data_IF_331744548677
#
_entry.id   IF_331744548677
#
_cell.length_a   1.000
_cell.length_b   1.000
_cell.length_c   1.000
_cell.angle_alpha   90.00
_cell.angle_beta   90.00
_cell.angle_gamma   90.00
#
_symmetry.space_group_name_H-M   'P 1'
#
loop_
_entity.id
_entity.type
_entity.pdbx_description
1 polymer ?
#
# COMPACT_ATOMS: atom_id res chain seq x y z
N UNK A 1 10.85 58.03 16.47
CA UNK A 1 10.30 57.12 15.40
C UNK A 1 11.72 55.73 15.90
N UNK A 2 11.02 54.43 16.70
CA UNK A 2 12.03 53.63 16.94
C UNK A 2 11.47 52.68 15.45
N UNK A 3 12.07 52.27 14.46
CA UNK A 3 12.22 51.75 13.86
C UNK A 3 13.09 49.57 14.34
N UNK A 4 11.72 49.06 14.34
CA UNK A 4 12.20 47.59 15.31
C UNK A 4 12.13 47.14 13.90
N UNK A 5 13.38 46.46 13.65
CA UNK A 5 13.49 45.55 12.40
C UNK A 5 13.00 44.11 12.59
N UNK A 6 12.35 43.33 12.33
CA UNK A 6 11.59 42.55 12.56
C UNK A 6 12.75 40.89 11.73
N UNK A 7 13.71 40.70 12.44
CA UNK A 7 14.32 39.39 11.60
C UNK A 7 13.08 38.19 11.32
N UNK A 8 13.19 37.81 10.07
CA UNK A 8 11.99 36.41 10.45
C UNK A 8 13.69 35.82 10.04
N UNK A 9 13.52 34.64 11.05
CA UNK A 9 14.20 33.56 10.75
C UNK A 9 13.56 32.53 10.10
N UNK A 10 14.17 32.30 8.45
CA UNK A 10 14.13 31.06 7.62
C UNK A 10 14.45 29.83 8.44
N UNK A 11 13.16 28.93 9.23
CA UNK A 11 13.38 27.05 9.51
C UNK A 11 13.75 26.98 8.05
N UNK A 12 14.67 26.91 7.92
CA UNK A 12 15.59 25.51 6.93
C UNK A 12 14.96 24.58 7.26
N UNK A 13 14.13 23.68 6.80
CA UNK A 13 13.36 22.74 7.22
C UNK A 13 14.99 21.67 6.37
N UNK A 14 15.69 20.76 7.12
CA UNK A 14 16.37 20.01 6.52
C UNK A 14 15.88 19.20 6.22
N UNK A 15 16.80 18.39 5.08
CA UNK A 15 15.95 17.40 4.23
C UNK A 15 15.89 15.94 5.21
N UNK A 16 14.69 15.51 5.82
CA UNK A 16 13.89 14.78 6.67
C UNK A 16 15.05 13.72 6.05
N UNK A 17 15.91 13.19 6.47
CA UNK A 17 16.35 11.53 5.76
C UNK A 17 15.18 11.32 4.93
N UNK A 18 14.60 10.33 3.66
CA UNK A 18 14.01 10.25 3.20
C UNK A 18 13.82 8.68 4.05
N UNK A 19 12.69 8.61 5.04
CA UNK A 19 12.18 7.35 5.79
C UNK A 19 11.50 6.27 4.87
N UNK A 20 11.93 5.60 4.56
CA UNK A 20 11.81 4.67 3.88
C UNK A 20 10.18 4.04 3.49
N UNK A 21 10.21 4.55 2.63
CA UNK A 21 8.29 4.05 1.85
C UNK A 21 8.12 2.64 1.45
N UNK A 22 8.82 1.89 1.68
CA UNK A 22 8.93 0.45 1.32
C UNK A 22 8.18 -0.18 2.08
N UNK A 23 6.94 -0.88 1.60
CA UNK A 23 5.74 -1.75 2.63
C UNK A 23 6.09 -3.27 2.51
N UNK A 24 5.84 -4.26 3.20
CA UNK A 24 5.64 -5.90 3.26
C UNK A 24 3.96 -5.59 2.63
N UNK A 25 3.62 -6.22 1.71
CA UNK A 25 2.42 -6.78 1.18
C UNK A 25 2.61 -8.42 2.06
N UNK A 26 2.56 -8.93 2.73
CA UNK A 26 2.61 -10.20 3.58
C UNK A 26 0.90 -11.13 3.64
N UNK A 27 0.87 -12.00 2.88
CA UNK A 27 -0.30 -12.87 2.80
C UNK A 27 -0.61 -13.70 4.34
N UNK A 28 -1.83 -13.97 4.44
CA UNK A 28 -2.28 -14.81 5.36
C UNK A 28 -1.20 -16.13 5.56
N UNK A 29 -1.11 -16.99 4.41
CA UNK A 29 -0.64 -17.90 4.07
C UNK A 29 0.91 -17.86 4.29
N UNK A 30 1.57 -16.87 4.98
CA UNK A 30 2.69 -16.81 5.22
C UNK A 30 2.90 -17.49 6.59
N UNK A 31 1.86 -17.02 7.71
CA UNK A 31 1.67 -17.52 9.18
C UNK A 31 2.25 -19.13 8.84
N UNK A 32 3.06 -19.28 9.89
CA UNK A 32 3.60 -20.46 10.18
C UNK A 32 4.22 -21.47 9.15
N UNK A 33 5.17 -20.71 8.12
CA UNK A 33 5.40 -21.13 7.13
C UNK A 33 7.05 -21.25 7.14
N UNK A 34 7.23 -20.71 7.97
CA UNK A 34 8.93 -20.47 8.91
C UNK A 34 9.87 -18.95 7.86
N UNK A 35 9.00 -18.08 6.69
CA UNK A 35 8.99 -17.19 6.43
C UNK A 35 9.20 -15.83 6.86
N UNK A 36 10.67 -15.10 7.54
CA UNK A 36 10.69 -14.30 8.18
C UNK A 36 10.75 -13.10 7.99
N UNK A 37 9.69 -11.46 7.88
CA UNK A 37 9.91 -10.44 7.33
C UNK A 37 11.07 -9.65 7.59
N UNK A 38 11.72 -9.80 9.16
CA UNK A 38 12.93 -8.96 9.22
C UNK A 38 14.24 -9.57 8.05
N UNK A 39 14.32 -10.41 7.41
CA UNK A 39 15.11 -10.53 6.72
C UNK A 39 14.99 -8.89 5.64
N UNK A 40 13.45 -8.75 4.74
CA UNK A 40 13.45 -7.30 4.51
C UNK A 40 13.38 -6.42 5.20
N UNK A 41 13.20 -6.35 6.46
CA UNK A 41 13.01 -5.26 7.27
C UNK A 41 14.52 -5.46 8.21
N UNK A 42 15.82 -5.17 7.75
CA UNK A 42 17.05 -5.50 8.60
C UNK A 42 17.56 -4.25 9.68
N UNK A 43 16.61 -3.31 9.64
CA UNK A 43 17.58 -2.22 10.20
C UNK A 43 17.78 -0.71 9.57
N UNK A 44 17.74 -0.59 7.79
CA UNK A 44 18.14 -0.16 7.33
C UNK A 44 17.49 1.34 6.71
N UNK A 45 16.06 1.16 7.66
CA UNK A 45 15.18 2.38 7.53
C UNK A 45 14.40 2.13 5.66
N UNK A 46 14.52 1.53 5.21
CA UNK A 46 14.15 1.36 3.86
C UNK A 46 12.73 0.36 3.96
N UNK A 47 12.68 -0.23 4.51
CA UNK A 47 11.66 -1.33 4.91
C UNK A 47 10.93 -1.08 5.86
N UNK A 48 9.96 -0.26 5.95
CA UNK A 48 9.24 0.48 7.24
C UNK A 48 8.08 0.19 7.75
N UNK A 49 6.87 -0.95 7.14
CA UNK A 49 5.60 -1.06 6.86
C UNK A 49 5.36 -2.20 6.47
N UNK A 50 3.86 -2.65 7.06
CA UNK A 50 3.85 -4.10 6.89
C UNK A 50 2.14 -4.34 7.08
N UNK A 51 1.03 -4.86 5.67
CA UNK A 51 0.03 -5.19 5.90
C UNK A 51 -0.28 -6.53 5.66
N UNK A 52 -1.63 -7.13 5.53
CA UNK A 52 -1.73 -8.51 5.36
C UNK A 52 -2.74 -8.43 4.50
N UNK A 53 -3.53 -7.42 4.23
CA UNK A 53 -5.03 -7.51 3.66
C UNK A 53 -6.33 -7.16 4.65
N UNK A 54 -5.52 -7.51 6.20
CA UNK A 54 -6.65 -7.90 7.64
C UNK A 54 -6.46 -6.75 8.27
N UNK A 55 -7.50 -7.55 9.57
CA UNK A 55 -7.04 -6.52 10.75
C UNK A 55 -6.48 -7.17 11.37
N UNK A 56 -6.18 -8.69 11.93
CA UNK A 56 -5.08 -9.43 12.54
C UNK A 56 -3.79 -9.47 12.34
N UNK A 57 -3.16 -9.50 13.04
CA UNK A 57 -1.80 -8.99 13.09
C UNK A 57 -0.54 -10.37 12.56
N UNK A 58 0.21 -9.93 11.69
CA UNK A 58 0.94 -10.66 11.58
C UNK A 58 2.36 -11.16 12.59
N UNK A 59 2.74 -12.67 12.62
CA UNK A 59 3.11 -13.02 13.73
C UNK A 59 4.09 -12.49 14.22
N UNK A 60 5.33 -12.08 13.20
CA UNK A 60 6.20 -10.87 13.23
C UNK A 60 5.89 -9.21 12.79
N UNK A 61 6.10 -8.99 13.46
CA UNK A 61 5.83 -7.04 12.93
C UNK A 61 7.48 -6.64 13.27
N UNK A 62 8.28 -7.56 13.32
CA UNK A 62 9.79 -6.05 14.01
C UNK A 62 10.21 -5.59 13.02
N UNK A 63 10.90 -4.38 13.50
CA UNK A 63 11.35 -3.43 13.17
C UNK A 63 10.35 -2.52 11.85
N UNK A 64 8.92 -3.00 11.51
CA UNK A 64 8.22 -2.36 11.04
C UNK A 64 6.70 -1.99 11.43
N UNK A 65 6.43 -0.91 11.38
CA UNK A 65 4.83 -0.38 11.28
C UNK A 65 3.77 -1.44 11.17
N UNK A 66 3.06 -2.11 11.88
CA UNK A 66 1.98 -2.70 11.40
C UNK A 66 0.65 -1.90 11.05
N UNK A 67 0.24 -2.08 9.96
CA UNK A 67 -1.30 -1.24 9.37
C UNK A 67 -2.07 -2.22 8.43
N UNK A 68 -3.23 -2.11 10.25
CA UNK A 68 -4.47 -3.04 9.72
C UNK A 68 -5.25 -2.45 8.49
N UNK A 69 -5.48 -3.56 7.81
CA UNK A 69 -6.52 -3.60 6.83
C UNK A 69 -8.02 -3.89 6.79
N UNK A 70 -9.02 -2.87 6.33
CA UNK A 70 -10.56 -3.43 6.85
C UNK A 70 -10.66 -3.52 4.98
N UNK A 71 -10.16 -4.83 4.61
CA UNK A 71 -10.08 -5.18 2.87
C UNK A 71 -11.64 -5.48 2.78
N UNK A 72 -12.58 -6.31 3.99
CA UNK A 72 -13.54 -6.50 3.09
C UNK A 72 -14.80 -5.79 4.32
N UNK A 73 -16.00 -5.78 3.90
CA UNK A 73 -17.34 -5.28 4.09
C UNK A 73 -17.41 -5.56 5.92
N UNK A 74 -17.62 -6.82 6.16
CA UNK A 74 -17.59 -7.63 7.99
C UNK A 74 -16.97 -9.03 6.67
N UNK A 75 -15.98 -9.46 7.82
CA UNK A 75 -15.71 -10.87 7.30
C UNK A 75 -15.08 -11.18 8.85
N UNK A 76 -15.04 -13.05 8.60
CA UNK A 76 -14.63 -13.69 9.77
C UNK A 76 -12.75 -13.13 10.15
N UNK A 77 -12.13 -13.04 9.15
CA UNK A 77 -10.52 -12.79 9.45
C UNK A 77 -10.61 -10.97 10.02
N UNK A 78 -11.32 -10.45 9.59
CA UNK A 78 -11.82 -8.67 9.89
C UNK A 78 -13.02 -8.32 10.19
N UNK A 79 -13.81 -8.49 11.39
CA UNK A 79 -14.47 -8.48 11.65
C UNK A 79 -14.82 -7.04 12.48
N UNK A 80 -15.94 -6.01 11.87
CA UNK A 80 -16.09 -4.82 12.06
C UNK A 80 -16.40 -3.64 13.60
N UNK A 81 -16.56 -5.09 14.15
CA UNK A 81 -16.87 -5.32 15.74
C UNK A 81 -15.90 -4.93 16.28
N UNK A 82 -14.91 -5.66 16.09
CA UNK A 82 -13.38 -5.49 16.56
C UNK A 82 -12.01 -4.76 16.14
N UNK A 83 -12.98 -3.70 14.82
CA UNK A 83 -12.09 -3.09 14.43
C UNK A 83 -11.24 -2.01 15.04
N UNK A 84 -11.94 -0.98 15.55
CA UNK A 84 -11.70 0.02 16.64
C UNK A 84 -10.71 -0.66 17.54
N UNK A 85 -10.83 -2.27 18.33
CA UNK A 85 -10.43 -2.42 19.30
C UNK A 85 -8.61 -3.51 18.90
N UNK A 86 -9.21 -3.57 17.79
CA UNK A 86 -7.76 -4.35 16.79
C UNK A 86 -6.96 -2.39 16.68
N UNK A 87 -7.44 -1.98 16.19
CA UNK A 87 -6.63 -0.35 15.83
C UNK A 87 -6.05 -0.11 17.28
N UNK A 88 -6.42 -0.05 18.20
CA UNK A 88 -6.04 0.23 19.69
C UNK A 88 -4.82 -0.42 20.03
N UNK A 89 -5.16 -2.06 20.22
CA UNK A 89 -4.88 -2.84 20.83
C UNK A 89 -3.10 -2.90 19.97
N UNK A 90 -3.09 -2.89 18.73
CA UNK A 90 -1.92 -3.22 17.62
C UNK A 90 -1.34 -2.01 17.51
N UNK A 91 -1.81 -0.81 17.79
CA UNK A 91 -1.11 0.86 17.72
C UNK A 91 -1.14 1.17 16.45
N UNK A 92 -1.85 0.90 15.14
CA UNK A 92 -2.16 1.07 14.28
C UNK A 92 -1.84 3.09 14.26
N UNK A 93 -0.89 3.22 13.15
CA UNK A 93 -1.15 4.79 13.05
C UNK A 93 -1.66 4.93 11.75
N UNK A 94 -2.13 3.78 10.88
CA UNK A 94 -2.57 4.66 9.41
C UNK A 94 -3.26 2.85 8.95
N UNK A 95 -4.45 3.13 8.61
CA UNK A 95 -5.47 1.77 8.24
C UNK A 95 -6.11 2.12 6.63
N UNK A 96 -5.74 0.45 6.44
CA UNK A 96 -6.19 0.27 5.25
C UNK A 96 -7.72 0.50 4.78
N UNK A 97 -8.35 0.51 3.76
CA UNK A 97 -10.05 -0.02 3.76
C UNK A 97 -10.28 -1.25 2.22
N UNK A 98 -11.58 -1.11 1.98
CA UNK A 98 -11.80 -1.56 0.89
C UNK A 98 -10.84 -2.29 0.18
N UNK A 99 -10.57 -3.63 -0.27
CA UNK A 99 -9.70 -4.19 -1.52
C UNK A 99 -10.15 -4.12 -3.07
N UNK A 100 -10.28 -3.19 -3.62
CA UNK A 100 -10.50 -3.46 -5.13
C UNK A 100 -12.52 -3.23 -5.28
N UNK A 101 -12.81 -2.69 -4.41
CA UNK A 101 -14.61 -2.29 -4.43
C UNK A 101 -14.98 -1.81 -6.17
N UNK A 102 -13.84 -1.51 -7.09
CA UNK A 102 -14.68 -1.33 -7.95
C UNK A 102 -14.28 -2.42 -9.17
N UNK A 103 -13.61 -3.52 -9.24
CA UNK A 103 -13.34 -4.42 -9.60
C UNK A 103 -15.20 -5.56 -8.85
N UNK A 104 -15.53 -5.06 -7.56
CA UNK A 104 -16.68 -6.43 -7.05
C UNK A 104 -17.92 -5.78 -7.11
N UNK A 105 -18.10 -4.75 -8.20
CA UNK A 105 -19.33 -3.46 -8.07
C UNK A 105 -19.88 -3.36 -7.17
N UNK A 106 -18.71 -3.12 -6.06
CA UNK A 106 -19.50 -2.10 -5.12
C UNK A 106 -19.65 -0.87 -5.73
N UNK A 107 -20.77 0.12 -5.57
CA UNK A 107 -21.06 1.27 -6.01
C UNK A 107 -20.23 2.51 -5.04
N UNK A 108 -19.09 3.52 -5.47
CA UNK A 108 -18.85 4.54 -5.18
C UNK A 108 -19.74 4.94 -3.75
N UNK A 109 -21.11 5.09 -4.02
CA UNK A 109 -21.55 5.65 -2.70
C UNK A 109 -22.01 4.77 -1.54
N UNK A 110 -22.31 3.45 -1.77
CA UNK A 110 -22.15 2.52 -0.87
C UNK A 110 -21.12 2.88 0.13
N UNK A 111 -20.00 2.45 -0.78
CA UNK A 111 -18.67 2.77 0.00
C UNK A 111 -18.41 3.76 0.88
N UNK A 112 -18.65 4.82 0.06
CA UNK A 112 -18.72 6.08 0.83
C UNK A 112 -19.44 6.23 2.27
N UNK A 113 -20.66 5.88 2.41
CA UNK A 113 -21.37 5.66 3.69
C UNK A 113 -21.15 4.98 4.69
N UNK A 114 -20.38 3.45 4.11
CA UNK A 114 -19.91 2.50 5.08
C UNK A 114 -18.67 2.95 5.34
N UNK A 115 -17.52 3.73 4.55
CA UNK A 115 -16.29 4.18 5.22
C UNK A 115 -16.74 5.20 6.23
N UNK A 116 -17.54 6.68 6.26
CA UNK A 116 -18.16 7.29 7.20
C UNK A 116 -18.88 6.44 8.54
N UNK A 117 -19.51 5.26 8.12
CA UNK A 117 -19.66 4.66 9.61
C UNK A 117 -18.99 4.00 10.34
N UNK A 118 -17.80 3.33 9.44
CA UNK A 118 -16.72 2.53 10.22
C UNK A 118 -15.25 2.56 10.25
N UNK A 119 -14.60 3.64 8.88
CA UNK A 119 -13.39 3.67 8.99
C UNK A 119 -13.21 5.63 9.86
N UNK A 120 -14.04 6.22 8.94
CA UNK A 120 -13.86 7.18 10.18
C UNK A 120 -13.29 7.66 11.39
N UNK A 121 -14.63 6.64 12.60
CA UNK A 121 -14.38 6.85 13.72
C UNK A 121 -13.01 6.77 14.05
N UNK A 122 -11.68 5.83 13.45
CA UNK A 122 -10.52 5.54 13.65
C UNK A 122 -9.33 7.08 13.84
N UNK A 123 -9.33 7.67 15.07
CA UNK A 123 -8.52 8.86 14.86
C UNK A 123 -7.14 8.40 14.63
N UNK A 124 -6.82 7.95 13.67
CA UNK A 124 -5.60 7.61 12.73
C UNK A 124 -5.53 7.80 11.42
N UNK A 125 -4.67 7.73 10.77
CA UNK A 125 -4.35 8.16 9.53
C UNK A 125 -5.06 6.99 8.77
N UNK A 126 -6.00 7.40 7.28
CA UNK A 126 -6.56 6.69 6.48
C UNK A 126 -6.48 6.61 5.24
N UNK A 127 -6.54 5.39 4.67
CA UNK A 127 -6.04 5.49 2.69
C UNK A 127 -7.98 5.03 2.37
N UNK A 128 -7.92 5.43 1.28
CA UNK A 128 -9.41 5.36 1.16
C UNK A 128 -9.03 3.34 0.32
N UNK A 129 -10.49 3.23 -0.21
CA UNK A 129 -10.49 1.80 -0.70
C UNK A 129 -9.36 1.79 -2.16
N UNK A 130 -8.39 0.80 -2.08
CA UNK A 130 -7.28 0.57 -2.88
C UNK A 130 -8.38 0.10 -4.13
N UNK A 131 -8.22 0.96 -5.34
CA UNK A 131 -8.43 0.75 -6.72
C UNK A 131 -7.78 -0.36 -7.55
N UNK A 132 -8.16 -0.81 -8.81
CA UNK A 132 -7.38 -1.31 -9.53
C UNK A 132 -6.61 -0.21 -10.49
N UNK A 133 -6.19 -0.64 -11.36
CA UNK A 133 -5.50 -0.11 -12.36
C UNK A 133 -6.74 -0.18 -13.81
N UNK A 134 -7.51 -0.53 -13.90
CA UNK A 134 -8.53 -0.52 -14.50
C UNK A 134 -9.05 0.63 -15.41
N UNK A 135 -8.92 1.06 -16.94
CA UNK A 135 -9.39 2.50 -17.48
C UNK A 135 -10.57 1.96 -17.83
N UNK A 136 -11.26 0.72 -17.40
CA UNK A 136 -12.82 0.92 -18.57
C UNK A 136 -14.06 1.80 -17.00
N UNK A 137 -14.91 2.24 -17.66
CA UNK A 137 -15.54 3.28 -17.63
C UNK A 137 -16.21 2.95 -15.95
N UNK A 138 -16.27 3.82 -15.06
CA UNK A 138 -15.95 3.38 -13.62
C UNK A 138 -15.67 2.71 -12.65
N UNK A 139 -14.28 2.53 -13.24
CA UNK A 139 -13.67 1.66 -12.36
C UNK A 139 -12.09 1.92 -12.20
N UNK A 140 -11.22 1.82 -11.26
CA UNK A 140 -10.08 2.54 -11.14
C UNK A 140 -10.16 3.72 -10.34
N UNK A 141 -9.31 4.90 -11.23
CA UNK A 141 -9.25 6.35 -10.68
C UNK A 141 -10.70 7.07 -11.19
N UNK A 142 -11.36 6.03 -12.10
CA UNK A 142 -12.47 6.58 -11.85
C UNK A 142 -13.12 6.64 -10.86
N UNK A 143 -14.18 5.50 -10.14
CA UNK A 143 -14.23 4.85 -9.34
C UNK A 143 -13.57 5.55 -7.94
N UNK A 144 -12.31 6.05 -8.00
CA UNK A 144 -11.99 6.48 -6.40
C UNK A 144 -11.90 8.29 -6.98
N UNK A 145 -12.46 8.64 -7.74
CA UNK A 145 -13.33 10.14 -8.03
C UNK A 145 -14.58 10.20 -7.79
N UNK A 146 -15.16 9.21 -8.31
CA UNK A 146 -16.83 9.09 -7.96
C UNK A 146 -17.07 8.59 -6.34
N UNK A 147 -16.27 7.81 -5.65
CA UNK A 147 -16.13 7.53 -3.94
C UNK A 147 -16.22 8.88 -3.25
N UNK A 148 -14.96 9.59 -3.66
CA UNK A 148 -14.59 11.31 -2.72
C UNK A 148 -15.51 12.22 -3.49
N UNK A 149 -15.91 12.03 -4.82
CA UNK A 149 -17.52 12.90 -4.71
C UNK A 149 -18.07 12.86 -3.70
N UNK A 150 -18.81 11.37 -3.70
CA UNK A 150 -19.97 10.83 -3.02
C UNK A 150 -19.40 10.89 -1.48
N UNK A 151 -18.42 10.98 -0.92
CA UNK A 151 -17.93 11.44 0.38
C UNK A 151 -18.51 12.77 0.76
N UNK A 152 -18.46 13.73 -0.23
CA UNK A 152 -19.34 15.52 -0.29
C UNK A 152 -18.86 15.54 1.08
N UNK A 153 -17.45 15.51 1.45
CA UNK A 153 -16.99 16.27 2.12
C UNK A 153 -16.68 15.80 3.94
N UNK A 154 -17.51 14.30 3.46
CA UNK A 154 -17.90 13.68 5.23
C UNK A 154 -16.78 12.54 5.39
N UNK A 155 -15.92 12.09 4.52
CA UNK A 155 -15.12 10.82 4.25
C UNK A 155 -13.29 11.26 4.72
N UNK A 156 -12.87 11.21 6.00
CA UNK A 156 -11.66 11.91 6.68
C UNK A 156 -10.96 10.70 6.21
N UNK A 157 -9.84 11.37 5.13
CA UNK A 157 -8.81 10.17 4.45
C UNK A 157 -7.42 11.21 4.00
N UNK A 158 -6.04 10.33 4.39
CA UNK A 158 -4.97 11.21 3.89
C UNK A 158 -4.49 10.26 2.78
N UNK A 159 -4.75 9.70 2.58
CA UNK A 159 -4.09 8.60 1.39
C UNK A 159 -5.29 8.51 0.19
N UNK A 160 -4.72 8.50 -1.20
CA UNK A 160 -5.23 7.72 -2.33
C UNK A 160 -4.58 6.75 -2.71
N UNK A 161 -5.23 5.28 -2.37
CA UNK A 161 -4.46 4.20 -2.50
C UNK A 161 -5.12 3.71 -4.10
N UNK A 162 -3.56 3.69 -4.71
CA UNK A 162 -3.99 2.48 -6.02
C UNK A 162 -3.16 1.21 -5.82
N UNK A 163 -3.45 0.05 -6.85
CA UNK A 163 -2.95 -1.05 -7.56
C UNK A 163 -2.88 -0.57 -9.02
N UNK A 164 -1.42 -1.64 -9.40
CA UNK A 164 -1.31 -1.81 -10.54
C UNK A 164 -0.36 -3.13 -10.60
N UNK A 165 -1.18 -3.54 -11.78
CA UNK A 165 -0.29 -4.61 -12.61
C UNK A 165 -0.51 -4.36 -13.81
N UNK A 166 0.49 -4.76 -14.53
CA UNK A 166 0.81 -4.08 -16.13
C UNK A 166 2.20 -4.76 -16.82
N UNK A 167 2.57 -4.73 -17.36
CA UNK A 167 3.79 -4.96 -18.69
C UNK A 167 4.64 -4.33 -18.81
N UNK A 168 4.73 -2.84 -18.11
CA UNK A 168 6.13 -2.10 -18.35
C UNK A 168 6.18 -0.85 -17.05
N UNK A 169 7.40 -0.56 -16.69
CA UNK A 169 7.51 0.38 -16.20
C UNK A 169 7.21 1.79 -16.51
N UNK A 170 7.28 2.22 -17.55
CA UNK A 170 6.45 3.37 -18.21
C UNK A 170 4.67 3.55 -18.22
N UNK A 171 4.15 2.07 -18.61
CA UNK A 171 2.78 2.05 -17.87
C UNK A 171 2.79 2.12 -16.79
N UNK A 172 3.25 1.83 -15.60
CA UNK A 172 3.73 1.93 -14.06
C UNK A 172 3.48 3.43 -13.85
N UNK A 173 4.70 3.84 -14.04
CA UNK A 173 4.96 5.62 -14.12
C UNK A 173 4.27 6.42 -14.38
N UNK A 174 3.21 6.13 -15.70
CA UNK A 174 1.97 6.57 -15.95
C UNK A 174 0.91 6.50 -15.09
N UNK A 175 0.53 5.75 -14.62
CA UNK A 175 -0.76 5.29 -14.19
C UNK A 175 -0.78 6.22 -12.69
N UNK A 176 1.06 6.25 -11.86
CA UNK A 176 1.06 6.96 -10.76
C UNK A 176 1.17 7.96 -11.23
N UNK A 177 1.43 8.56 -12.50
CA UNK A 177 1.18 10.20 -12.53
C UNK A 177 0.04 10.66 -12.45
N UNK A 178 -0.46 9.71 -13.37
CA UNK A 178 -2.29 9.96 -14.11
C UNK A 178 -3.07 10.01 -12.01
N UNK A 179 -2.69 9.31 -11.54
CA UNK A 179 -3.32 9.36 -9.74
C UNK A 179 -2.93 10.56 -9.18
N UNK A 180 -1.82 10.90 -9.27
CA UNK A 180 -0.91 12.04 -8.77
C UNK A 180 -1.77 13.49 -9.30
N UNK A 181 -1.92 13.64 -10.60
CA UNK A 181 -2.66 15.18 -11.47
C UNK A 181 -3.64 14.51 -10.97
N UNK A 182 -4.87 13.48 -11.10
CA UNK A 182 -6.25 13.76 -10.90
C UNK A 182 -6.74 14.02 -9.31
N UNK A 183 -5.93 13.60 -8.12
CA UNK A 183 -5.58 14.01 -6.79
C UNK A 183 -5.17 14.70 -6.48
N UNK A 184 -4.33 15.95 -6.36
CA UNK A 184 -3.20 16.58 -6.42
C UNK A 184 -2.76 17.25 -4.82
N UNK A 185 -4.02 16.89 -4.24
CA UNK A 185 -4.01 17.34 -3.14
C UNK A 185 -4.09 16.70 -2.19
N UNK A 186 -3.44 15.03 -2.09
CA UNK A 186 -3.26 13.98 -1.88
C UNK A 186 -2.18 13.63 -1.93
N UNK A 187 -1.97 12.13 -1.08
CA UNK A 187 -0.43 11.60 -1.09
C UNK A 187 -1.07 10.17 -1.38
N UNK A 188 -0.10 9.66 -2.19
CA UNK A 188 -0.10 8.64 -2.79
C UNK A 188 -0.08 7.43 -1.93
N UNK A 189 -0.95 6.33 -2.01
CA UNK A 189 -0.22 5.10 -1.31
C UNK A 189 -0.42 4.25 -2.32
N UNK A 190 0.50 3.20 -2.48
CA UNK A 190 0.52 1.73 -3.99
C UNK A 190 0.65 0.87 -2.75
N UNK A 191 -0.24 0.27 -2.27
CA UNK A 191 -0.61 -1.45 -1.64
C UNK A 191 -0.21 -1.98 -2.59
N UNK A 192 -0.22 -2.36 -3.79
CA UNK A 192 0.00 -3.39 -4.69
C UNK A 192 0.54 -2.77 -5.64
N UNK A 193 1.88 -3.21 -6.12
CA UNK A 193 1.96 -3.23 -7.32
C UNK A 193 2.73 -4.96 -8.34
N UNK A 194 3.16 -5.04 -9.45
CA UNK A 194 4.01 -5.77 -9.77
C UNK A 194 3.65 -5.99 -11.23
N UNK A 195 4.87 -6.11 -12.38
CA UNK A 195 4.50 -7.13 -13.86
C UNK A 195 3.43 -8.07 -13.53
N UNK A 196 2.48 -8.47 -14.62
CA UNK A 196 2.03 -9.12 -15.14
C UNK A 196 2.55 -10.40 -15.24
N UNK A 197 2.53 -11.79 -15.60
CA UNK A 197 2.68 -12.93 -16.24
C UNK A 197 2.68 -12.43 -17.57
N UNK A 198 3.49 -13.12 -18.61
CA UNK A 198 4.31 -13.72 -18.42
C UNK A 198 6.14 -13.37 -17.91
N UNK A 199 6.24 -12.38 -17.00
CA UNK A 199 7.14 -11.32 -17.26
C UNK A 199 8.11 -12.11 -16.16
N UNK A 200 9.52 -12.63 -16.45
CA UNK A 200 10.77 -13.65 -15.86
C UNK A 200 10.99 -12.75 -15.26
N UNK A 201 11.89 -13.43 -13.59
CA UNK A 201 12.03 -13.12 -12.79
C UNK A 201 13.31 -11.99 -12.86
N UNK A 202 13.60 -12.02 -14.33
CA UNK A 202 14.96 -10.91 -14.31
C UNK A 202 14.40 -9.64 -14.41
N UNK A 203 13.25 -9.29 -15.41
CA UNK A 203 12.11 -8.53 -15.94
C UNK A 203 11.32 -7.46 -14.73
N UNK A 204 10.88 -8.74 -13.44
CA UNK A 204 10.21 -8.40 -12.50
C UNK A 204 11.43 -7.76 -11.66
N UNK A 205 12.98 -7.73 -11.67
CA UNK A 205 14.15 -7.25 -10.97
C UNK A 205 14.03 -5.67 -11.40
N UNK A 206 14.22 -5.75 -12.81
CA UNK A 206 14.59 -4.71 -14.04
C UNK A 206 13.72 -3.41 -13.24
N UNK A 207 12.04 -3.69 -13.83
CA UNK A 207 11.47 -3.07 -12.91
C UNK A 207 10.91 -2.83 -11.62
N UNK A 208 11.38 -3.59 -10.56
CA UNK A 208 11.04 -3.12 -9.13
C UNK A 208 12.21 -2.65 -8.89
N UNK A 209 13.50 -2.07 -9.74
CA UNK A 209 14.18 -1.52 -9.06
C UNK A 209 14.06 -0.02 -10.18
N UNK A 210 13.33 0.41 -10.67
CA UNK A 210 13.09 1.42 -11.56
C UNK A 210 11.91 2.25 -10.84
N UNK A 211 10.79 1.03 -10.68
CA UNK A 211 9.81 1.77 -9.74
C UNK A 211 10.37 2.41 -8.48
N UNK A 212 11.01 1.81 -7.36
CA UNK A 212 11.68 2.03 -6.44
C UNK A 212 12.40 3.34 -6.83
N UNK A 213 13.02 3.99 -7.34
CA UNK A 213 14.34 4.81 -7.85
C UNK A 213 12.72 5.91 -8.08
N UNK A 214 11.66 5.65 -8.86
CA UNK A 214 10.58 6.34 -9.07
C UNK A 214 9.62 7.06 -8.17
N UNK A 215 9.41 5.94 -7.19
CA UNK A 215 8.73 6.12 -5.62
C UNK A 215 9.39 6.90 -5.11
N UNK A 216 10.76 6.70 -4.69
CA UNK A 216 11.69 7.23 -3.43
C UNK A 216 11.45 8.11 -4.24
N UNK A 217 11.86 9.02 -5.33
CA UNK A 217 11.98 10.52 -6.02
C UNK A 217 10.47 10.85 -5.81
N UNK A 218 9.55 10.60 -5.99
CA UNK A 218 8.05 11.16 -5.72
C UNK A 218 7.40 11.80 -4.37
N UNK A 219 7.83 13.16 -4.60
CA UNK A 219 7.18 13.64 -3.08
C UNK A 219 5.62 13.62 -2.61
N UNK A 220 4.77 12.90 -4.14
CA UNK A 220 3.04 12.65 -3.56
C UNK A 220 3.43 11.18 -3.27
N UNK A 221 4.60 10.50 -3.39
CA UNK A 221 3.92 9.44 -2.78
C UNK A 221 4.48 9.13 -1.29
N UNK A 222 3.75 8.63 -0.31
CA UNK A 222 3.75 8.44 0.99
C UNK A 222 4.54 6.88 0.84
N UNK A 223 3.94 5.77 0.73
CA UNK A 223 3.82 4.14 0.68
C UNK A 223 3.60 3.31 -0.90
N UNK A 224 4.54 2.55 -0.58
CA UNK A 224 4.73 1.60 -1.57
C UNK A 224 4.90 0.39 -1.05
N UNK A 225 3.74 -0.91 -1.50
CA UNK A 225 4.21 -2.11 -1.73
C UNK A 225 4.20 -3.31 -3.06
N UNK A 226 5.40 -4.06 -3.00
CA UNK A 226 5.50 -4.85 -3.87
C UNK A 226 4.52 -5.99 -3.89
N UNK A 227 3.67 -6.62 -5.14
CA UNK A 227 3.17 -7.75 -4.57
C UNK A 227 4.21 -8.82 -4.79
N UNK A 228 4.15 -10.52 -4.48
CA UNK A 228 3.64 -10.25 -3.19
C UNK A 228 4.87 -10.61 -2.03
N UNK A 229 4.91 -10.23 -0.63
CA UNK A 229 6.05 -10.87 0.10
C UNK A 229 5.98 -12.39 0.39
N UNK A 230 5.92 -13.22 -0.31
CA UNK A 230 6.19 -14.94 -0.07
C UNK A 230 7.19 -15.19 -0.55
N UNK A 231 6.53 -16.63 -1.18
CA UNK A 231 7.51 -17.45 -1.47
C UNK A 231 7.25 -18.34 -2.97
N UNK A 232 7.27 -18.55 -4.20
CA UNK A 232 6.72 -19.30 -5.01
C UNK A 232 5.52 -20.19 -4.93
N UNK A 233 6.05 -21.23 -4.14
CA UNK A 233 5.17 -22.50 -4.04
C UNK A 233 4.06 -22.38 -3.08
N UNK A 234 4.18 -21.32 -1.73
CA UNK A 234 3.02 -20.29 -1.00
C UNK A 234 1.79 -19.78 -2.27
N UNK A 235 3.07 -18.75 -2.99
CA UNK A 235 2.03 -18.10 -4.17
C UNK A 235 1.38 -19.29 -4.67
N UNK A 236 2.05 -20.22 -5.23
CA UNK A 236 1.19 -21.01 -6.46
C UNK A 236 0.01 -22.04 -5.80
N UNK A 237 0.03 -22.05 -4.75
CA UNK A 237 -0.90 -23.43 -3.90
C UNK A 237 -1.93 -22.52 -3.06
N UNK A 238 -1.92 -20.64 -3.72
CA UNK A 238 -2.78 -20.04 -3.18
C UNK A 238 -3.42 -19.12 -4.19
N UNK A 239 -5.04 -18.85 -4.30
CA UNK A 239 -6.03 -18.29 -5.45
C UNK A 239 -5.64 -16.70 -5.00
N UNK A 240 -4.82 -16.09 -4.79
CA UNK A 240 -4.40 -14.62 -5.02
C UNK A 240 -2.95 -14.26 -5.83
N UNK A 241 -3.43 -13.35 -6.69
CA UNK A 241 -1.82 -12.81 -7.54
C UNK A 241 -2.11 -14.00 -9.00
N UNK A 242 -2.82 -14.69 -8.91
CA UNK A 242 -2.72 -15.46 -10.43
C UNK A 242 -2.23 -15.05 -11.54
N UNK A 243 -2.61 -13.66 -12.05
CA UNK A 243 -2.02 -12.77 -12.65
C UNK A 243 -0.66 -12.41 -12.99
N UNK A 244 0.02 -12.27 -11.90
CA UNK A 244 1.37 -11.74 -11.56
C UNK A 244 2.61 -13.59 -11.70
N UNK A 245 1.95 -14.35 -11.59
CA UNK A 245 2.48 -15.54 -11.07
C UNK A 245 4.14 -15.58 -10.25
N UNK A 246 4.59 -15.71 -9.80
CA UNK A 246 5.77 -16.20 -8.78
C UNK A 246 7.44 -15.35 -9.49
N UNK A 247 6.93 -14.68 -10.07
CA UNK A 247 8.18 -14.13 -10.67
C UNK A 247 8.79 -12.76 -10.10
N UNK A 248 7.65 -11.91 -9.02
CA UNK A 248 7.70 -11.06 -8.34
C UNK A 248 7.95 -11.60 -6.73
N UNK A 249 7.75 -12.60 -6.63
CA UNK A 249 8.45 -13.12 -4.80
C UNK A 249 9.30 -12.68 -4.05
N UNK A 250 9.60 -12.13 -2.94
CA UNK A 250 10.44 -11.68 -2.37
C UNK A 250 11.27 -12.87 -1.31
N UNK A 251 10.59 -14.10 -1.22
CA UNK A 251 11.44 -15.04 -1.44
C UNK A 251 11.50 -16.43 -1.94
N UNK A 252 12.41 -17.04 -1.54
CA UNK A 252 12.70 -18.16 -2.30
C UNK A 252 11.85 -19.49 -1.56
N UNK A 253 11.79 -20.42 -1.98
CA UNK A 253 11.17 -21.49 -1.35
C UNK A 253 11.55 -21.91 -0.45
N UNK A 254 13.36 -22.00 0.27
CA UNK A 254 14.15 -22.23 1.01
C UNK A 254 14.17 -21.06 2.00
N UNK A 255 13.07 -20.05 2.15
CA UNK A 255 12.81 -18.77 2.43
C UNK A 255 13.95 -18.03 2.81
N UNK A 256 15.25 -18.26 2.28
CA UNK A 256 16.10 -17.05 1.73
C UNK A 256 15.61 -15.95 0.97
N UNK A 257 16.30 -14.43 0.67
CA UNK A 257 15.54 -13.75 -0.29
C UNK A 257 16.04 -14.27 -1.64
N UNK A 258 15.51 -13.85 -2.68
CA UNK A 258 14.74 -13.78 -3.71
C UNK A 258 15.76 -12.86 -4.31
N UNK A 259 16.18 -12.72 -5.67
CA UNK A 259 17.08 -11.41 -6.44
C UNK A 259 15.68 -9.92 -5.93
N UNK A 260 14.75 -10.84 -6.17
CA UNK A 260 13.72 -8.86 -5.96
C UNK A 260 13.50 -8.92 -3.83
N UNK A 261 13.53 -9.90 -3.72
CA UNK A 261 13.72 -9.24 -1.94
C UNK A 261 15.55 -8.67 -1.91
N UNK A 262 16.15 -9.07 -2.25
CA UNK A 262 17.55 -8.76 -1.92
C UNK A 262 17.71 -6.96 -2.42
N UNK A 263 16.73 -6.81 -3.99
CA UNK A 263 16.69 -5.45 -4.42
C UNK A 263 16.17 -4.34 -3.59
N UNK A 264 14.69 -5.14 -3.45
CA UNK A 264 13.91 -4.62 -2.56
C UNK A 264 14.12 -4.05 -1.01
N UNK A 265 15.29 -5.37 -0.47
CA UNK A 265 15.58 -4.70 1.31
C UNK A 265 16.19 -3.44 0.79
N UNK A 266 17.45 -2.93 0.00
CA UNK A 266 18.44 -2.41 -0.41
C UNK A 266 19.61 -2.85 0.57
#
# INVERSE_FOLDING_TARGET
SKFTTLTIAFLSAAPCALAGKRGLAWPWYNEGSGLNPTLLANGNGNVQWIYNWETWKPANTNNMNWMGMQGCWDCESSPLSALKSRAAQFGWNTVLSLNEPDLAGTSPASAADWYITNINPLAIRKAIPSVSSSADAGKGLDWAAAFISACAGRCYFDYVNIHWYGTSFDQFKTHVQNAHNRFPNYQLMISEFALQSPASRDQQVAFLKSAMTFLDGASYVSYYAVFGASKPSLISANTGGGEVGTGSSLYNDDGSLSANGIAYRG
#
